data_IF_255295848746
#
_entry.id   IF_255295848746
#
_cell.length_a   1.000
_cell.length_b   1.000
_cell.length_c   1.000
_cell.angle_alpha   90.00
_cell.angle_beta   90.00
_cell.angle_gamma   90.00
#
_symmetry.space_group_name_H-M   'P 1'
#
loop_
_entity.id
_entity.type
_entity.pdbx_description
1 polymer ?
#
# COMPACT_ATOMS: atom_id res chain seq x y z
N UNK A 1 -4.34 -8.53 16.96
CA UNK A 1 -5.06 -8.01 16.57
C UNK A 1 -5.74 -8.70 16.59
N UNK A 2 -7.26 -8.38 15.56
CA UNK A 2 -8.75 -8.64 15.06
C UNK A 2 -8.12 -9.80 13.80
N UNK A 3 -7.28 -9.66 13.08
CA UNK A 3 -6.84 -10.62 12.31
C UNK A 3 -6.08 -11.70 12.63
N UNK A 4 -5.36 -11.80 13.77
CA UNK A 4 -4.93 -12.84 14.07
C UNK A 4 -3.00 -12.50 13.72
N UNK A 5 -2.54 -11.28 13.09
CA UNK A 5 -1.64 -11.26 12.29
C UNK A 5 -0.60 -11.28 13.51
N UNK A 6 0.31 -11.51 13.19
CA UNK A 6 1.70 -11.30 14.43
C UNK A 6 2.80 -10.61 14.23
N UNK A 7 2.85 -9.38 14.64
CA UNK A 7 3.43 -8.33 14.45
C UNK A 7 4.66 -8.55 15.77
N UNK A 8 4.62 -9.03 15.85
CA UNK A 8 6.39 -9.26 16.98
C UNK A 8 7.00 -10.20 15.60
N UNK A 9 6.78 -10.64 14.91
CA UNK A 9 7.69 -11.58 13.45
C UNK A 9 7.85 -10.51 12.06
N UNK A 10 7.35 -9.23 12.27
CA UNK A 10 7.49 -8.20 11.05
C UNK A 10 9.09 -8.08 11.03
N UNK A 11 9.36 -8.12 9.74
CA UNK A 11 11.21 -7.92 9.49
C UNK A 11 11.05 -6.76 8.63
N UNK A 12 9.73 -6.88 7.55
CA UNK A 12 9.96 -5.41 6.53
C UNK A 12 8.96 -4.93 6.80
N UNK A 13 9.00 -3.78 6.66
CA UNK A 13 7.73 -2.50 6.49
C UNK A 13 7.92 -1.43 5.35
N UNK A 14 7.34 -1.34 4.55
CA UNK A 14 7.13 -0.53 3.15
C UNK A 14 5.98 0.57 3.52
N UNK A 15 6.78 1.30 3.86
CA UNK A 15 5.84 2.74 4.03
C UNK A 15 5.05 3.40 2.72
N UNK A 16 4.23 3.98 2.09
CA UNK A 16 3.43 4.53 1.07
C UNK A 16 3.77 5.93 1.11
N UNK A 17 3.83 6.79 1.60
CA UNK A 17 3.83 8.18 2.88
C UNK A 17 4.30 8.49 3.95
N UNK A 18 4.05 9.35 4.30
CA UNK A 18 4.37 10.06 5.62
C UNK A 18 3.11 10.64 6.03
N UNK A 19 2.14 10.96 5.52
CA UNK A 19 0.58 11.33 6.17
C UNK A 19 0.28 10.27 7.88
N UNK A 20 -0.26 11.17 8.73
CA UNK A 20 0.19 10.61 9.77
C UNK A 20 -1.09 9.42 9.89
N UNK A 21 -1.92 9.03 9.60
CA UNK A 21 -3.25 8.01 9.27
C UNK A 21 -2.12 6.81 8.23
N UNK A 22 -1.46 6.83 7.84
CA UNK A 22 -0.57 5.68 7.11
C UNK A 22 1.26 5.60 7.77
N UNK A 23 1.43 6.61 8.56
CA UNK A 23 2.72 6.60 9.64
C UNK A 23 3.06 7.41 10.68
N UNK A 24 2.67 7.09 11.75
CA UNK A 24 2.88 7.45 13.02
C UNK A 24 4.22 7.32 13.54
N UNK A 25 5.23 7.78 13.13
CA UNK A 25 6.46 7.03 13.50
C UNK A 25 7.00 7.45 15.19
N UNK A 26 6.15 8.49 15.72
CA UNK A 26 6.32 7.57 17.67
C UNK A 26 6.26 6.88 17.30
N UNK A 27 5.52 5.81 17.05
CA UNK A 27 5.22 4.28 17.82
C UNK A 27 6.35 3.52 17.59
N UNK A 28 7.29 3.92 16.97
CA UNK A 28 8.59 2.74 16.41
C UNK A 28 9.56 3.12 17.81
N UNK A 29 9.23 3.79 18.92
CA UNK A 29 10.00 4.36 19.96
C UNK A 29 9.79 3.53 20.38
N UNK A 30 8.44 2.89 20.91
CA UNK A 30 8.28 1.79 21.44
C UNK A 30 8.42 0.35 21.36
N UNK A 31 8.87 0.26 19.82
CA UNK A 31 9.83 -1.37 19.79
C UNK A 31 10.73 -1.80 20.78
N UNK A 32 10.66 -3.10 21.25
CA UNK A 32 11.48 -3.78 21.90
C UNK A 32 11.62 -3.01 23.40
N UNK A 33 10.69 -2.28 23.80
CA UNK A 33 10.70 -1.66 24.98
C UNK A 33 10.06 -2.29 26.06
N UNK A 34 9.38 -1.93 27.25
CA UNK A 34 9.18 -2.75 28.75
C UNK A 34 7.50 -2.98 27.78
N UNK A 35 6.80 -2.76 26.67
CA UNK A 35 5.41 -2.52 26.63
C UNK A 35 5.48 -3.24 24.91
N UNK A 36 6.63 -3.69 24.30
CA UNK A 36 6.78 -4.41 23.00
C UNK A 36 8.15 -5.15 23.46
N UNK A 37 7.75 -5.95 24.45
CA UNK A 37 8.85 -6.84 25.08
C UNK A 37 8.66 -8.20 24.27
N UNK A 38 9.51 -9.23 23.99
CA UNK A 38 9.69 -10.57 22.92
C UNK A 38 9.23 -9.95 21.96
N UNK A 39 10.13 -9.39 20.86
CA UNK A 39 9.77 -9.46 19.09
C UNK A 39 10.53 -10.57 19.00
N UNK A 40 9.54 -11.38 17.75
CA UNK A 40 10.38 -12.54 17.39
C UNK A 40 11.37 -12.26 16.24
N UNK A 41 11.32 -11.24 15.46
CA UNK A 41 12.39 -10.07 14.58
C UNK A 41 12.69 -9.63 15.87
N UNK A 42 14.16 -9.82 15.16
CA UNK A 42 15.43 -9.22 15.99
C UNK A 42 15.44 -8.16 15.38
N UNK A 43 15.51 -7.82 13.84
CA UNK A 43 15.31 -6.10 13.27
C UNK A 43 13.90 -6.65 12.28
N UNK A 44 13.34 -5.00 12.48
CA UNK A 44 12.58 -4.32 11.46
C UNK A 44 13.48 -3.21 10.30
N UNK A 45 12.89 -3.80 9.19
CA UNK A 45 14.19 -3.34 8.23
C UNK A 45 12.75 -2.21 7.49
N UNK A 46 12.67 -0.79 7.48
CA UNK A 46 11.64 -0.12 7.72
C UNK A 46 12.41 0.53 5.63
N UNK A 47 11.08 0.82 5.00
CA UNK A 47 11.31 1.20 3.28
C UNK A 47 10.54 2.56 3.58
N UNK A 48 10.73 3.62 2.97
CA UNK A 48 9.79 4.62 2.86
C UNK A 48 10.58 5.85 1.59
N UNK A 49 10.07 7.03 1.42
CA UNK A 49 10.38 7.79 0.63
C UNK A 49 11.54 8.63 1.55
N UNK A 50 11.51 10.05 0.84
CA UNK A 50 12.75 10.74 1.23
C UNK A 50 11.97 11.47 2.72
N UNK A 51 10.58 11.80 2.05
CA UNK A 51 9.84 12.54 3.68
C UNK A 51 9.62 11.50 4.85
N UNK A 52 9.29 10.26 4.29
CA UNK A 52 8.79 9.33 5.19
C UNK A 52 10.59 8.48 6.28
N UNK A 53 11.46 9.07 5.55
CA UNK A 53 12.71 9.07 6.39
C UNK A 53 12.99 10.18 7.40
N UNK A 54 12.59 11.35 6.70
CA UNK A 54 12.73 12.50 7.61
C UNK A 54 12.00 12.65 8.26
N UNK A 55 10.88 12.62 8.69
CA UNK A 55 9.42 12.55 9.66
C UNK A 55 9.89 11.26 10.21
N UNK A 56 10.56 10.24 9.97
CA UNK A 56 11.04 9.23 11.49
C UNK A 56 11.98 9.71 12.25
N UNK A 57 13.12 10.30 11.38
CA UNK A 57 14.13 11.23 12.02
C UNK A 57 14.04 11.98 12.99
N UNK A 58 12.92 12.82 12.64
CA UNK A 58 12.71 14.02 13.71
C UNK A 58 12.01 13.90 14.81
N UNK A 59 10.36 12.79 14.44
CA UNK A 59 9.86 11.59 15.35
C UNK A 59 10.58 11.26 16.23
N UNK A 60 11.51 10.54 16.27
CA UNK A 60 12.25 9.53 17.15
C UNK A 60 13.75 10.23 17.87
N UNK A 61 13.74 10.93 17.01
CA UNK A 61 15.43 11.82 17.60
C UNK A 61 15.21 11.88 19.22
N UNK A 62 14.08 12.61 20.24
CA UNK A 62 14.26 13.34 21.53
C UNK A 62 14.15 11.80 22.35
N UNK A 63 13.27 10.74 21.83
CA UNK A 63 12.70 9.77 22.76
C UNK A 63 13.26 8.53 22.93
N UNK A 64 13.80 8.01 21.45
CA UNK A 64 14.32 6.76 21.08
C UNK A 64 15.60 6.62 21.77
N UNK A 65 15.76 5.31 22.21
CA UNK A 65 16.74 4.79 23.35
C UNK A 65 17.50 4.39 22.44
N UNK A 66 19.21 3.74 22.75
CA UNK A 66 20.01 3.45 21.82
C UNK A 66 19.81 1.88 21.45
N UNK A 67 19.33 1.15 22.23
CA UNK A 67 19.48 0.02 21.94
C UNK A 67 17.68 -0.56 21.33
N UNK A 68 16.85 0.51 21.40
CA UNK A 68 15.49 0.59 20.09
C UNK A 68 16.07 1.05 18.72
N UNK A 69 16.71 1.93 18.65
CA UNK A 69 17.18 2.58 17.44
C UNK A 69 18.02 1.62 16.71
N UNK A 70 18.85 0.75 17.33
CA UNK A 70 20.08 -0.87 16.86
C UNK A 70 19.04 -1.88 16.16
N UNK A 71 17.69 -1.62 16.68
CA UNK A 71 16.76 -3.33 16.34
C UNK A 71 16.03 -2.85 15.23
N UNK A 72 15.80 -1.54 14.73
CA UNK A 72 16.06 -0.91 12.95
C UNK A 72 16.43 0.09 12.05
N UNK A 73 16.01 -0.72 11.35
CA UNK A 73 17.22 0.33 10.55
C UNK A 73 15.65 0.73 9.08
N UNK A 74 16.30 2.59 8.62
CA UNK A 74 14.87 3.29 7.63
C UNK A 74 16.26 3.10 6.14
N UNK A 75 15.40 3.13 5.66
CA UNK A 75 16.32 3.36 4.00
C UNK A 75 15.48 3.66 2.93
N UNK A 76 16.06 4.83 2.33
CA UNK A 76 14.84 5.33 1.75
C UNK A 76 15.06 4.91 0.13
N UNK A 77 13.81 4.52 -0.31
CA UNK A 77 13.46 4.25 -1.61
C UNK A 77 12.82 5.39 -2.46
N UNK A 78 12.87 4.94 -3.87
CA UNK A 78 12.24 5.59 -5.07
C UNK A 78 11.70 4.85 -6.03
N UNK A 79 10.92 6.02 -6.84
CA UNK A 79 10.07 5.09 -7.51
C UNK A 79 10.92 4.33 -8.65
N UNK A 80 10.54 3.15 -8.91
CA UNK A 80 11.27 2.46 -10.09
C UNK A 80 12.35 1.53 -9.68
N UNK A 81 12.45 1.96 -8.08
CA UNK A 81 13.41 0.57 -7.79
C UNK A 81 12.99 -0.70 -7.15
N UNK A 82 13.71 -1.85 -7.14
CA UNK A 82 13.26 -2.19 -6.58
C UNK A 82 14.46 -3.17 -5.23
N UNK A 83 13.02 -3.44 -4.26
CA UNK A 83 14.05 -3.81 -3.00
C UNK A 83 13.95 -5.22 -2.69
N UNK A 84 14.76 -6.61 -2.69
CA UNK A 84 14.40 -7.62 -2.22
C UNK A 84 14.69 -7.77 -0.87
N UNK A 85 13.51 -8.87 -0.31
CA UNK A 85 13.43 -8.83 1.38
C UNK A 85 12.70 -10.10 1.13
N UNK A 86 12.89 -11.21 2.08
CA UNK A 86 12.34 -12.00 2.31
C UNK A 86 11.66 -13.55 1.37
N UNK A 87 12.48 -13.21 0.20
CA UNK A 87 12.06 -14.05 -1.34
C UNK A 87 11.26 -13.10 -1.81
N UNK A 88 10.86 -12.03 -1.49
CA UNK A 88 9.61 -10.97 -2.39
C UNK A 88 10.68 -9.97 -2.89
N UNK A 89 10.10 -9.71 -3.69
CA UNK A 89 10.58 -8.25 -5.02
C UNK A 89 9.53 -7.35 -4.84
N UNK A 90 10.15 -5.99 -4.06
CA UNK A 90 9.08 -5.06 -4.01
C UNK A 90 9.22 -3.85 -5.05
N UNK A 91 8.63 -3.79 -5.86
CA UNK A 91 8.90 -2.70 -6.74
C UNK A 91 8.04 -1.61 -6.23
N UNK A 92 8.71 -0.29 -6.16
CA UNK A 92 7.86 1.07 -5.73
C UNK A 92 7.79 1.73 -7.09
N UNK A 93 6.67 2.56 -6.62
CA UNK A 93 6.11 3.43 -8.22
C UNK A 93 5.76 4.59 -7.33
N UNK A 94 5.77 5.86 -8.17
CA UNK A 94 5.12 6.58 -8.07
C UNK A 94 3.55 6.64 -7.92
N UNK A 95 3.24 7.47 -7.04
CA UNK A 95 1.63 7.96 -6.77
C UNK A 95 1.33 9.23 -7.32
N UNK A 96 -0.05 8.99 -7.54
CA UNK A 96 -0.72 10.17 -7.80
C UNK A 96 -1.43 11.17 -6.59
N UNK A 97 -0.85 11.47 -5.58
CA UNK A 97 -1.64 11.63 -4.32
C UNK A 97 -1.09 12.97 -3.48
N UNK A 98 0.03 12.95 -3.02
CA UNK A 98 0.53 14.31 -2.50
C UNK A 98 1.20 15.10 -3.49
N UNK A 99 1.66 16.32 -2.96
CA UNK A 99 1.68 17.68 -3.47
C UNK A 99 3.29 17.77 -2.70
N UNK A 100 3.81 17.39 -1.58
CA UNK A 100 4.42 17.68 -0.51
C UNK A 100 5.75 16.67 -0.81
N UNK A 101 5.44 15.33 -1.01
CA UNK A 101 6.43 14.25 -0.78
C UNK A 101 6.05 13.45 -1.89
N UNK A 102 6.81 12.62 -2.24
CA UNK A 102 6.79 11.54 -3.77
C UNK A 102 6.06 10.15 -2.87
N UNK A 103 4.60 10.30 -3.10
CA UNK A 103 3.78 9.18 -2.31
C UNK A 103 4.37 7.83 -3.21
N UNK A 104 4.19 6.77 -2.72
CA UNK A 104 4.46 5.79 -3.37
C UNK A 104 3.64 4.51 -3.83
N UNK A 105 3.03 3.93 -4.44
CA UNK A 105 2.92 2.19 -4.99
C UNK A 105 3.40 1.60 -4.91
N UNK A 106 3.25 -0.11 -4.48
CA UNK A 106 3.97 -0.80 -4.71
C UNK A 106 3.16 -1.92 -6.21
N UNK A 107 4.15 -2.90 -6.27
CA UNK A 107 4.29 -4.21 -6.67
C UNK A 107 5.03 -5.21 -5.85
N UNK A 108 4.19 -5.98 -5.48
CA UNK A 108 5.23 -7.02 -4.24
C UNK A 108 4.91 -8.46 -5.51
N UNK A 109 6.38 -9.02 -5.39
CA UNK A 109 6.15 -10.37 -6.04
C UNK A 109 6.88 -11.40 -5.62
N UNK A 110 6.11 -12.25 -5.46
CA UNK A 110 7.45 -13.97 -4.94
C UNK A 110 6.49 -15.07 -6.20
N UNK A 111 7.70 -15.97 -6.51
CA UNK A 111 6.98 -16.71 -7.17
C UNK A 111 6.57 -16.93 -8.03
N UNK A 112 6.52 -16.06 -9.06
CA UNK A 112 5.41 -15.65 -9.85
C UNK A 112 4.29 -15.10 -9.99
N UNK A 113 3.88 -14.83 -8.91
CA UNK A 113 2.64 -14.32 -8.45
C UNK A 113 2.42 -12.92 -8.12
N UNK A 114 1.79 -11.88 -8.20
CA UNK A 114 2.28 -10.83 -7.99
C UNK A 114 0.36 -9.82 -7.27
N UNK A 115 0.92 -8.85 -6.17
CA UNK A 115 0.37 -8.33 -5.96
C UNK A 115 0.71 -6.84 -5.96
N UNK A 116 -0.20 -5.80 -6.74
CA UNK A 116 -0.52 -4.42 -7.11
C UNK A 116 -1.12 -3.97 -6.16
N UNK A 117 -0.42 -2.75 -5.59
CA UNK A 117 -1.06 -1.81 -4.35
C UNK A 117 -1.53 -0.71 -4.91
N UNK A 118 -2.46 -0.05 -5.30
CA UNK A 118 -2.34 1.25 -5.57
C UNK A 118 -3.61 2.17 -4.38
N UNK A 119 -3.21 2.01 -2.88
CA UNK A 119 -4.20 2.97 -2.30
C UNK A 119 -3.31 4.56 -2.45
N UNK A 120 -4.29 4.99 -1.66
CA UNK A 120 -3.60 6.92 -2.23
C UNK A 120 -3.40 7.00 -2.95
N UNK A 121 -4.05 7.24 -4.00
CA UNK A 121 -3.60 7.26 -5.22
C UNK A 121 -4.70 7.70 -6.22
N UNK A 122 -4.77 8.89 -7.23
CA UNK A 122 -5.77 9.17 -8.52
C UNK A 122 -5.57 8.32 -9.46
N UNK A 123 -5.79 8.11 -10.31
CA UNK A 123 -5.09 7.24 -11.34
C UNK A 123 -3.99 7.37 -11.72
N UNK A 124 -3.48 6.34 -11.99
CA UNK A 124 -2.30 5.75 -11.84
C UNK A 124 -1.39 6.44 -13.07
N UNK A 125 -0.19 7.17 -12.54
CA UNK A 125 0.80 7.91 -13.73
C UNK A 125 1.05 6.87 -14.76
N UNK A 126 1.03 6.74 -16.03
CA UNK A 126 1.09 6.53 -17.78
C UNK A 126 2.31 5.68 -17.24
N UNK A 127 3.50 6.50 -16.28
CA UNK A 127 4.31 6.04 -16.57
C UNK A 127 4.62 4.14 -15.87
N UNK A 128 3.87 4.00 -14.50
CA UNK A 128 3.66 3.01 -13.83
C UNK A 128 2.78 2.20 -15.08
N UNK A 129 1.72 2.39 -15.86
CA UNK A 129 1.36 1.61 -16.38
C UNK A 129 1.79 1.09 -17.77
N UNK A 130 2.52 2.05 -18.46
CA UNK A 130 3.71 1.61 -19.23
C UNK A 130 4.88 0.37 -18.65
N UNK A 131 5.21 0.78 -17.51
CA UNK A 131 6.71 -0.02 -16.88
C UNK A 131 6.24 -1.24 -17.09
N UNK A 132 4.58 -1.63 -15.98
CA UNK A 132 3.93 -2.56 -15.93
C UNK A 132 4.03 -3.72 -17.32
N UNK A 133 3.68 -3.50 -18.03
CA UNK A 133 2.99 -3.27 -19.46
C UNK A 133 4.77 -3.62 -20.21
N UNK A 134 6.03 -2.89 -20.38
CA UNK A 134 7.14 -2.93 -21.00
C UNK A 134 7.69 -4.31 -19.90
N UNK A 135 7.52 -4.43 -18.94
CA UNK A 135 8.11 -5.45 -17.95
C UNK A 135 7.32 -6.54 -17.94
N UNK A 136 6.61 -6.87 -18.92
CA UNK A 136 5.62 -8.25 -18.74
C UNK A 136 5.03 -8.44 -17.82
N UNK A 137 4.78 -7.77 -16.24
CA UNK A 137 4.34 -8.34 -15.27
C UNK A 137 3.07 -8.50 -15.57
N UNK A 138 3.08 -9.60 -14.66
CA UNK A 138 1.70 -9.97 -14.24
C UNK A 138 1.04 -10.30 -12.65
N UNK A 139 -0.07 -9.92 -12.30
CA UNK A 139 -1.09 -9.55 -11.35
C UNK A 139 -1.91 -10.72 -10.90
N UNK A 140 -2.18 -11.04 -9.87
CA UNK A 140 -3.11 -12.46 -9.60
C UNK A 140 -4.09 -11.36 -8.52
N UNK A 141 -3.72 -10.30 -8.15
CA UNK A 141 -4.32 -9.73 -7.26
C UNK A 141 -4.02 -7.98 -7.05
N UNK A 142 -5.05 -7.26 -7.36
CA UNK A 142 -4.70 -5.39 -7.68
C UNK A 142 -5.99 -5.13 -6.25
N UNK A 143 -4.91 -3.95 -5.67
CA UNK A 143 -5.91 -4.14 -4.37
C UNK A 143 -5.92 -2.34 -4.70
N UNK A 144 -6.69 -1.34 -4.76
CA UNK A 144 -7.69 -0.25 -5.46
C UNK A 144 -7.98 0.76 -4.32
N UNK A 145 -7.48 1.73 -4.25
CA UNK A 145 -8.18 3.10 -3.38
C UNK A 145 -9.51 3.38 -4.23
N UNK A 146 -10.51 3.51 -3.23
CA UNK A 146 -11.77 3.60 -3.79
C UNK A 146 -12.57 4.68 -2.87
N UNK A 147 -11.40 5.53 -2.42
CA UNK A 147 -11.98 6.54 -1.13
C UNK A 147 -13.29 7.58 -1.39
N UNK A 148 -13.65 7.79 -2.54
CA UNK A 148 -14.92 8.23 -3.24
C UNK A 148 -15.98 7.59 -3.58
N UNK A 149 -15.28 6.29 -3.71
CA UNK A 149 -16.75 5.53 -3.75
C UNK A 149 -17.66 5.59 -4.99
N UNK A 150 -18.61 5.34 -5.16
CA UNK A 150 -19.66 6.20 -6.27
C UNK A 150 -19.71 7.36 -6.56
N UNK A 151 -18.97 8.50 -5.78
CA UNK A 151 -19.24 9.99 -5.87
C UNK A 151 -18.43 10.31 -7.45
N UNK A 152 -18.54 11.07 -8.26
CA UNK A 152 -18.13 11.80 -9.10
C UNK A 152 -16.68 12.43 -8.81
N UNK A 153 -15.75 11.80 -9.90
CA UNK A 153 -14.13 11.77 -9.15
C UNK A 153 -13.81 12.96 -8.41
N UNK A 154 -13.15 13.06 -7.60
CA UNK A 154 -12.40 14.25 -7.11
C UNK A 154 -11.89 14.85 -7.70
N UNK A 155 -12.42 16.28 -7.51
CA UNK A 155 -11.82 18.00 -8.66
C UNK A 155 -10.07 17.57 -8.00
N UNK A 156 -9.68 16.84 -6.89
CA UNK A 156 -7.80 17.28 -6.59
C UNK A 156 -7.52 15.76 -7.24
N UNK A 157 -7.97 14.85 -7.91
CA UNK A 157 -7.68 13.61 -8.60
C UNK A 157 -6.30 13.04 -7.73
N UNK A 158 -6.66 12.95 -6.52
CA UNK A 158 -5.73 12.08 -5.26
C UNK A 158 -6.04 11.22 -5.03
N UNK A 159 -7.25 10.84 -5.20
CA UNK A 159 -8.22 9.32 -4.87
C UNK A 159 -8.50 9.34 -6.47
N UNK A 160 -9.04 7.92 -6.06
CA UNK A 160 -10.07 7.13 -6.95
C UNK A 160 -11.46 6.47 -6.52
N UNK A 161 -12.44 6.70 -7.40
CA UNK A 161 -13.80 5.76 -7.11
C UNK A 161 -13.64 4.92 -7.88
N UNK A 162 -15.53 3.86 -8.29
CA UNK A 162 -15.52 2.88 -9.12
C UNK A 162 -14.96 3.07 -10.47
N UNK A 163 -15.67 4.53 -10.86
CA UNK A 163 -15.19 4.86 -12.01
C UNK A 163 -14.16 4.69 -12.81
N UNK A 164 -13.02 5.42 -12.01
CA UNK A 164 -11.57 5.33 -12.26
C UNK A 164 -11.27 3.82 -11.83
N UNK A 165 -11.29 3.33 -10.73
CA UNK A 165 -11.36 2.46 -10.75
C UNK A 165 -11.44 1.18 -12.05
N UNK A 166 -12.58 1.10 -12.89
CA UNK A 166 -13.14 0.48 -13.97
C UNK A 166 -12.30 0.78 -14.80
N UNK A 167 -11.87 1.86 -15.36
CA UNK A 167 -10.54 2.27 -16.42
C UNK A 167 -9.60 1.96 -15.82
N UNK A 168 -8.42 1.85 -14.85
CA UNK A 168 -7.41 0.99 -14.27
C UNK A 168 -7.37 -0.35 -14.61
N UNK A 169 -8.75 -1.26 -14.26
CA UNK A 169 -8.81 -2.29 -14.86
C UNK A 169 -9.04 -2.78 -15.76
N UNK A 170 -9.41 -1.88 -16.58
CA UNK A 170 -9.44 -2.80 -18.40
C UNK A 170 -8.46 -2.44 -18.94
N UNK A 171 -7.69 -1.24 -18.45
CA UNK A 171 -6.42 -1.11 -18.90
C UNK A 171 -5.47 -1.88 -18.61
N UNK A 172 -4.86 -2.38 -17.14
CA UNK A 172 -4.66 -3.37 -17.11
C UNK A 172 -4.59 -4.72 -17.52
N UNK A 173 -6.05 -5.49 -17.88
CA UNK A 173 -6.69 -6.02 -19.08
C UNK A 173 -5.81 -6.18 -20.01
N UNK A 174 -6.14 -4.92 -20.37
CA UNK A 174 -5.35 -4.37 -22.19
C UNK A 174 -4.11 -4.32 -22.43
N UNK A 175 -3.25 -4.17 -21.46
CA UNK A 175 -2.29 -4.19 -21.52
C UNK A 175 -1.31 -5.37 -20.82
N UNK A 176 -2.35 -7.02 -20.47
CA UNK A 176 -1.91 -8.25 -20.42
C UNK A 176 -1.63 -8.10 -18.78
N UNK A 177 -1.59 -6.99 -18.21
CA UNK A 177 -1.08 -7.26 -16.67
C UNK A 177 -1.84 -8.14 -15.67
N UNK A 178 -2.94 -7.83 -15.85
CA UNK A 178 -4.48 -8.51 -15.34
C UNK A 178 -5.05 -9.49 -16.38
N UNK A 179 -5.33 -10.25 -16.04
CA UNK A 179 -6.41 -11.59 -16.84
C UNK A 179 -7.55 -11.92 -16.40
N UNK A 180 -8.05 -12.43 -16.27
CA UNK A 180 -9.79 -13.13 -16.41
C UNK A 180 -9.47 -13.64 -14.88
N UNK A 181 -8.69 -14.21 -14.19
CA UNK A 181 -8.53 -14.73 -13.05
C UNK A 181 -7.92 -13.72 -12.13
N UNK A 182 -7.45 -12.85 -12.71
CA UNK A 182 -7.09 -11.59 -11.60
C UNK A 182 -8.40 -10.99 -10.51
N UNK A 183 -8.39 -10.95 -9.69
CA UNK A 183 -9.20 -10.60 -8.60
C UNK A 183 -8.75 -8.62 -8.30
N UNK A 184 -9.79 -7.88 -8.53
CA UNK A 184 -9.37 -6.42 -8.35
C UNK A 184 -10.43 -5.90 -7.17
N UNK A 185 -9.84 -5.50 -5.97
CA UNK A 185 -10.18 -5.38 -4.33
C UNK A 185 -10.31 -4.30 -4.41
N UNK A 186 -11.57 -3.63 -3.97
CA UNK A 186 -11.48 -1.76 -3.67
C UNK A 186 -11.92 -1.52 -2.30
N UNK A 187 -11.19 -0.81 -1.68
CA UNK A 187 -11.02 -0.14 -0.10
C UNK A 187 -10.26 0.94 -0.30
N UNK A 188 -9.82 1.56 0.75
CA UNK A 188 -9.69 2.98 1.71
C UNK A 188 -10.69 3.78 1.44
N UNK A 189 -12.13 3.01 1.97
CA UNK A 189 -13.35 4.31 1.79
C UNK A 189 -13.17 5.22 2.77
N UNK A 190 -13.34 6.30 2.45
CA UNK A 190 -13.96 7.76 3.46
C UNK A 190 -15.14 7.81 3.77
N UNK A 191 -15.02 7.98 5.31
CA UNK A 191 -15.90 8.60 6.04
C UNK A 191 -17.26 9.16 4.83
N UNK A 192 -16.38 10.47 4.06
CA UNK A 192 -17.28 11.11 3.61
C UNK A 192 -17.90 10.71 2.42
N UNK A 193 -17.22 9.19 1.95
CA UNK A 193 -18.46 9.13 1.31
C UNK A 193 -18.79 7.35 1.23
N UNK A 194 -18.51 7.37 2.58
CA UNK A 194 -19.42 6.04 3.26
C UNK A 194 -20.33 5.45 2.48
N UNK A 195 -19.80 4.59 1.85
CA UNK A 195 -21.26 3.38 1.10
C UNK A 195 -21.13 2.79 1.67
N UNK A 196 -23.42 2.80 2.53
CA UNK A 196 -23.68 1.76 3.01
C UNK A 196 -22.94 0.17 2.50
N UNK A 197 -23.02 -0.85 3.42
CA UNK A 197 -22.69 -2.31 3.04
C UNK A 197 -23.32 -2.27 1.50
N UNK A 198 -24.75 -2.18 1.28
CA UNK A 198 -25.64 -2.66 0.58
C UNK A 198 -25.18 -1.65 -0.58
N UNK A 199 -25.14 -0.94 -0.95
CA UNK A 199 -23.83 -0.14 -1.98
C UNK A 199 -22.79 -0.86 -2.32
N UNK A 200 -21.82 -1.23 -1.34
CA UNK A 200 -20.57 -2.07 -1.77
C UNK A 200 -21.10 -3.37 -2.27
N UNK A 201 -22.00 -4.04 -2.13
CA UNK A 201 -22.79 -5.11 -3.02
C UNK A 201 -22.54 -4.93 -4.39
N UNK A 202 -23.68 -3.87 -4.19
CA UNK A 202 -24.12 -3.62 -5.12
C UNK A 202 -22.84 -3.12 -6.96
N UNK A 203 -22.06 -2.68 -6.09
CA UNK A 203 -20.92 -2.25 -7.07
C UNK A 203 -19.96 -3.20 -7.02
N UNK A 204 -20.01 -4.65 -6.33
CA UNK A 204 -19.21 -5.88 -6.61
C UNK A 204 -19.79 -6.77 -7.59
N UNK A 205 -21.30 -6.37 -7.67
CA UNK A 205 -21.94 -7.33 -9.01
C UNK A 205 -21.94 -6.11 -10.15
N UNK A 206 -22.10 -5.08 -9.72
CA UNK A 206 -21.82 -4.17 -11.82
C UNK A 206 -20.50 -3.98 -12.33
N UNK A 207 -19.55 -4.19 -11.09
CA UNK A 207 -17.83 -4.44 -11.67
C UNK A 207 -17.69 -5.33 -11.72
N UNK A 208 -17.66 -5.92 -10.92
CA UNK A 208 -16.96 -7.20 -10.85
C UNK A 208 -15.62 -7.22 -10.23
N UNK A 209 -15.92 -6.49 -8.95
CA UNK A 209 -15.10 -6.22 -7.72
C UNK A 209 -14.98 -6.61 -6.55
N UNK A 210 -14.32 -6.94 -5.51
CA UNK A 210 -14.43 -7.16 -4.34
C UNK A 210 -14.42 -6.11 -3.13
N UNK A 211 -15.16 -5.66 -2.41
CA UNK A 211 -15.35 -4.75 -1.67
C UNK A 211 -14.17 -4.79 0.06
N UNK A 212 -13.45 -4.95 -0.08
CA UNK A 212 -12.42 -5.15 1.63
C UNK A 212 -13.58 -4.74 2.77
N UNK A 213 -12.95 -5.46 3.87
CA UNK A 213 -13.49 -5.57 4.82
C UNK A 213 -12.39 -5.68 6.17
N UNK A 214 -12.89 -5.41 7.43
CA UNK A 214 -11.61 -5.81 8.29
C UNK A 214 -11.70 -6.63 8.85
N UNK A 215 -10.73 -7.27 8.78
CA UNK A 215 -10.12 -8.95 8.73
C UNK A 215 -10.25 -9.67 7.62
N UNK A 216 -10.61 -9.71 6.38
CA UNK A 216 -10.83 -10.27 5.09
C UNK A 216 -9.33 -10.94 4.38
N UNK A 217 -9.10 -12.08 4.40
CA UNK A 217 -8.19 -12.69 3.63
C UNK A 217 -8.22 -13.24 2.54
N UNK A 218 -7.00 -12.82 1.81
CA UNK A 218 -7.30 -13.81 0.45
C UNK A 218 -5.93 -14.08 -0.14
N UNK A 219 -5.94 -15.83 -0.68
CA UNK A 219 -5.00 -16.00 -1.12
C UNK A 219 -4.63 -16.15 -2.74
N UNK A 220 -3.54 -16.02 -2.77
CA UNK A 220 -3.37 -15.56 -4.36
C UNK A 220 -2.14 -16.69 -4.65
#
# INVERSE_FOLDING_TARGET
>A
LRSGADLSAVESLFITHSHMDHFYAHDFILRGYKYAAGMAAEKLHIYGNAEVCKVFAECTRREMRADVKESMTMSEIKPFSVTCVGGYAVTAFPAAHSRTEEALLFLVEREGKGYLHLHDTGMPPASVLAYLKEKGKRVQLVSLDCTIADRHSSSSGRHMGIEENAQVMRRLRADGVADGDTRFVITHFSHNSAPFTSRLRALEEEYGVIAAYDGMTLEI
#
